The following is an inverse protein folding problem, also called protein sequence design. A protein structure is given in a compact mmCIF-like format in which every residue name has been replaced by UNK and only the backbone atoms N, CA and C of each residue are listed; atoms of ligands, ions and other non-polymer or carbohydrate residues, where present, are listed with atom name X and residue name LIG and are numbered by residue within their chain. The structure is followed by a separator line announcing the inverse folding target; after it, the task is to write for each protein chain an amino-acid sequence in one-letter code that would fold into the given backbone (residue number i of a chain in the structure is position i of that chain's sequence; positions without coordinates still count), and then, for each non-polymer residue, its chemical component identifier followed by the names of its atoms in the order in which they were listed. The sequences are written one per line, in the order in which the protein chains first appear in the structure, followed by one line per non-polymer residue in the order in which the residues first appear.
data_IF_772432449898
#
_entry.id   IF_772432449898
#
_cell.length_a   1.000
_cell.length_b   1.000
_cell.length_c   1.000
_cell.angle_alpha   90.00
_cell.angle_beta   90.00
_cell.angle_gamma   90.00
#
_symmetry.space_group_name_H-M   'P 1'
#
loop_
_entity.id
_entity.type
_entity.pdbx_description
1 polymer ?
#
# COMPACT_ATOMS: atom_id res chain seq x y z
N UNK A 1 -1.44 5.06 19.37
CA UNK A 1 -1.44 6.25 18.72
C UNK A 1 -1.48 6.26 17.81
N UNK A 2 -2.24 6.05 16.84
CA UNK A 2 -1.59 6.13 15.00
C UNK A 2 -2.65 6.96 14.70
N UNK A 3 -3.44 7.78 14.47
CA UNK A 3 -4.38 8.01 13.01
C UNK A 3 -3.69 8.06 12.09
N UNK A 4 -2.68 8.57 11.38
CA UNK A 4 -2.08 7.97 10.21
C UNK A 4 -2.13 6.76 9.56
N UNK A 5 -2.28 5.36 11.00
CA UNK A 5 -1.90 4.32 10.41
C UNK A 5 -2.94 3.78 9.27
N UNK A 6 -4.46 4.07 9.82
CA UNK A 6 -5.47 3.63 9.16
C UNK A 6 -5.48 4.36 7.69
N UNK A 7 -5.28 5.33 8.09
CA UNK A 7 -5.63 6.19 6.45
C UNK A 7 -4.61 5.73 5.57
N UNK A 8 -2.91 5.30 5.80
CA UNK A 8 -1.99 4.00 5.11
C UNK A 8 -2.40 3.48 5.19
N UNK A 9 -3.40 2.80 6.01
CA UNK A 9 -3.66 0.87 5.40
C UNK A 9 -4.66 0.67 4.41
N UNK A 10 -5.59 2.08 4.36
CA UNK A 10 -6.85 2.62 3.49
C UNK A 10 -6.42 2.72 2.06
N UNK A 11 -5.25 3.23 2.24
CA UNK A 11 -4.44 3.98 0.81
C UNK A 11 -3.87 2.26 0.15
N UNK A 12 -3.06 1.68 1.26
CA UNK A 12 -2.39 0.63 0.85
C UNK A 12 -3.55 -0.68 0.34
N UNK A 13 -4.93 -0.52 0.84
CA UNK A 13 -6.06 -1.32 0.32
C UNK A 13 -6.48 -0.92 -1.09
N UNK A 14 -6.60 0.16 -0.84
CA UNK A 14 -7.04 0.51 -2.39
C UNK A 14 -5.74 0.57 -3.46
N UNK A 15 -4.68 0.94 -3.00
CA UNK A 15 -3.65 0.50 -4.44
C UNK A 15 -3.46 -1.21 -4.24
N UNK A 16 -3.74 -2.27 -3.96
CA UNK A 16 -3.87 -3.63 -3.80
C UNK A 16 -5.08 -3.88 -4.58
N UNK A 17 -6.08 -3.82 -4.44
CA UNK A 17 -7.41 -3.50 -5.29
C UNK A 17 -7.28 -3.17 -6.80
N UNK A 18 -6.63 -2.09 -7.05
CA UNK A 18 -6.09 -1.96 -8.28
C UNK A 18 -5.11 -2.37 -8.83
N UNK A 19 -4.24 -2.71 -7.89
CA UNK A 19 -3.36 -3.73 -8.79
C UNK A 19 -3.80 -5.27 -8.99
N UNK A 20 -4.39 -5.84 -8.29
CA UNK A 20 -5.61 -6.97 -8.89
C UNK A 20 -6.30 -6.85 -9.78
N UNK A 21 -7.04 -5.82 -9.95
CA UNK A 21 -7.61 -5.56 -10.96
C UNK A 21 -6.93 -5.50 -12.23
N UNK A 22 -6.08 -5.12 -12.02
CA UNK A 22 -5.06 -4.30 -13.79
C UNK A 22 -4.50 -5.60 -13.96
N UNK A 23 -4.06 -6.45 -12.78
CA UNK A 23 -3.49 -7.53 -13.08
C UNK A 23 -4.39 -8.95 -13.65
N UNK A 24 -5.45 -8.58 -13.66
CA UNK A 24 -6.64 -9.28 -14.19
C UNK A 24 -6.38 -11.15 -13.53
N UNK A 25 -5.95 -10.62 -12.01
CA UNK A 25 -5.94 -11.33 -10.41
C UNK A 25 -7.54 -11.39 -9.91
N UNK A 26 -7.82 -12.69 -9.23
CA UNK A 26 -8.84 -12.54 -8.47
C UNK A 26 -8.92 -11.62 -7.53
N UNK A 27 -9.91 -10.90 -7.02
CA UNK A 27 -9.65 -10.17 -5.64
C UNK A 27 -9.74 -11.01 -4.54
N UNK A 28 -8.70 -11.02 -3.60
CA UNK A 28 -9.03 -11.81 -2.56
C UNK A 28 -9.61 -10.95 -1.40
N UNK A 29 -10.23 -12.17 -0.38
CA UNK A 29 -11.19 -11.65 0.40
C UNK A 29 -10.51 -10.23 1.07
N UNK A 30 -11.52 -9.76 1.36
CA UNK A 30 -11.86 -7.97 1.76
C UNK A 30 -10.54 -8.39 3.21
N UNK A 31 -10.76 -9.22 4.71
CA UNK A 31 -9.81 -10.01 5.69
C UNK A 31 -8.25 -10.33 4.75
N UNK A 32 -7.96 -10.38 3.94
CA UNK A 32 -6.45 -10.82 3.37
C UNK A 32 -6.20 -9.56 2.84
N UNK A 33 -6.96 -8.57 1.69
CA UNK A 33 -6.65 -7.53 1.66
C UNK A 33 -5.75 -6.70 2.30
N UNK A 34 -6.77 -6.16 3.56
CA UNK A 34 -6.50 -5.36 4.63
C UNK A 34 -5.31 -5.92 5.01
N UNK A 35 -5.15 -7.34 5.64
CA UNK A 35 -3.59 -7.74 6.44
C UNK A 35 -2.47 -7.53 5.74
N UNK A 36 -2.99 -7.87 4.40
CA UNK A 36 -1.64 -7.48 3.39
C UNK A 36 -1.35 -5.88 2.99
N UNK A 37 -2.47 -5.02 3.14
CA UNK A 37 -1.87 -3.78 2.99
C UNK A 37 -1.66 -3.25 4.67
N UNK A 38 -1.48 -3.68 5.56
CA UNK A 38 -1.17 -3.73 6.91
C UNK A 38 0.61 -3.83 7.17
N UNK A 39 0.60 -5.15 6.41
CA UNK A 39 2.15 -5.04 6.30
C UNK A 39 2.71 -4.56 5.56
N UNK A 40 2.13 -4.11 3.59
CA UNK A 40 2.88 -3.01 3.40
C UNK A 40 3.10 -2.08 3.65
N UNK A 41 2.05 -1.30 4.28
CA UNK A 41 2.37 0.05 5.71
C UNK A 41 3.34 -0.16 6.55
N UNK A 42 3.58 -1.36 6.93
CA UNK A 42 4.46 -1.69 7.59
C UNK A 42 5.90 -1.83 7.40
N UNK A 43 6.07 -2.40 6.18
CA UNK A 43 7.36 -2.23 5.65
C UNK A 43 7.62 -0.99 5.08
N UNK A 44 6.77 -0.26 4.56
CA UNK A 44 6.70 1.08 4.33
C UNK A 44 7.44 2.21 5.07
N UNK A 45 7.25 1.79 6.64
CA UNK A 45 7.36 2.45 8.31
C UNK A 45 8.79 1.73 7.79
N UNK A 46 9.24 1.04 8.11
CA UNK A 46 10.31 0.51 7.98
C UNK A 46 11.51 1.17 7.20
N UNK A 47 11.45 1.08 6.10
CA UNK A 47 11.77 2.39 4.70
C UNK A 47 11.98 3.66 5.00
N UNK A 48 10.99 4.00 5.45
CA UNK A 48 10.83 5.51 6.16
C UNK A 48 11.01 5.54 7.21
N UNK A 49 11.84 5.02 8.06
CA UNK A 49 12.61 5.06 8.81
C UNK A 49 14.24 5.16 8.47
N UNK A 50 14.14 4.25 7.76
CA UNK A 50 15.43 4.03 7.27
C UNK A 50 16.23 5.26 5.98
N UNK A 51 15.24 6.02 5.57
CA UNK A 51 15.42 6.48 4.07
C UNK A 51 15.08 8.20 4.76
N UNK A 52 14.52 8.32 5.78
CA UNK A 52 13.94 9.56 6.41
C UNK A 52 12.87 10.48 5.87
N UNK A 53 11.78 9.45 5.18
CA UNK A 53 11.04 9.67 4.24
C UNK A 53 9.68 9.30 4.86
N UNK A 54 8.63 9.57 4.34
CA UNK A 54 7.30 9.49 5.30
C UNK A 54 6.71 8.28 4.27
N UNK A 55 5.74 7.29 4.56
CA UNK A 55 5.49 6.04 4.37
C UNK A 55 4.17 6.53 3.53
N UNK A 56 3.46 7.58 3.39
CA UNK A 56 2.73 8.16 2.50
C UNK A 56 2.89 8.40 0.98
N UNK A 57 4.66 8.94 1.01
CA UNK A 57 5.26 8.95 -0.01
C UNK A 57 5.78 7.63 -0.65
N UNK A 58 5.95 6.83 -0.24
CA UNK A 58 6.32 5.60 -0.48
C UNK A 58 5.25 4.80 -0.74
N UNK A 59 4.29 4.87 -0.59
CA UNK A 59 2.88 4.25 -0.62
C UNK A 59 2.40 4.94 -2.42
N UNK A 60 2.38 5.93 -2.30
CA UNK A 60 2.45 7.00 -3.62
C UNK A 60 3.43 6.83 -4.90
N UNK A 61 4.50 6.90 -4.46
CA UNK A 61 5.40 6.00 -5.21
C UNK A 61 5.43 4.72 -5.96
N UNK A 62 5.35 3.71 -4.85
CA UNK A 62 4.83 2.44 -5.62
C UNK A 62 3.80 2.48 -6.49
N UNK A 63 2.73 3.52 -6.14
CA UNK A 63 1.33 3.70 -6.82
C UNK A 63 1.75 4.21 -8.60
N UNK A 64 2.85 5.41 -8.34
CA UNK A 64 2.93 5.88 -9.48
C UNK A 64 3.82 4.70 -10.63
N UNK A 65 4.55 4.27 -9.86
CA UNK A 65 5.92 3.22 -10.67
C UNK A 65 4.84 2.16 -11.16
N UNK A 66 3.83 1.41 -10.64
CA UNK A 66 2.52 0.76 -11.19
C UNK A 66 2.01 0.97 -12.53
N UNK A 67 1.45 2.42 -11.82
CA UNK A 67 1.13 3.05 -13.14
C UNK A 67 1.79 3.70 -14.41
N UNK A 68 2.86 4.11 -14.38
CA UNK A 68 3.83 4.07 -14.93
C UNK A 68 5.07 2.84 -15.92
N UNK A 69 4.67 1.72 -15.45
CA UNK A 69 5.01 0.42 -16.10
C UNK A 69 3.86 0.01 -17.25
N UNK A 70 2.85 0.91 -17.53
CA UNK A 70 1.64 0.55 -18.40
C UNK A 70 2.16 1.40 -20.42
#
# INVERSE_FOLDING_TARGET
MGFFKNQEVKLAVRMLKWKYQNTGMPLPEESVIEKHAEKVVEDAHQIAKERGSNVMSIIKDLVAEIQKKK
#
